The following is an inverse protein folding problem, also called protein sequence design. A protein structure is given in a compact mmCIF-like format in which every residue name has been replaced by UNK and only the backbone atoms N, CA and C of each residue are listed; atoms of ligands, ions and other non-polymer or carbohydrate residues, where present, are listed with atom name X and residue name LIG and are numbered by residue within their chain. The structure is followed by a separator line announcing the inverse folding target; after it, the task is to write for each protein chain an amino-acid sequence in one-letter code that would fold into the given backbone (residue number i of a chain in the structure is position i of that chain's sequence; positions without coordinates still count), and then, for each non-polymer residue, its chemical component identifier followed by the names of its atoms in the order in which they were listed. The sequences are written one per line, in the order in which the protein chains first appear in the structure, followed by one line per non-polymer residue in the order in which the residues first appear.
data_IF_446533363390
#
_entry.id   IF_446533363390
#
_cell.length_a   1.000
_cell.length_b   1.000
_cell.length_c   1.000
_cell.angle_alpha   90.00
_cell.angle_beta   90.00
_cell.angle_gamma   90.00
#
_symmetry.space_group_name_H-M   'P 1'
#
loop_
_entity.id
_entity.type
_entity.pdbx_description
1 polymer ?
#
# COMPACT_ATOMS: atom_id res chain seq x y z
N UNK A 1 16.30 -15.98 1.39
CA UNK A 1 17.84 -15.31 0.53
C UNK A 1 16.67 -13.87 0.32
N UNK A 2 17.44 -12.70 0.81
CA UNK A 2 16.77 -11.65 0.10
C UNK A 2 17.59 -11.69 -1.37
N UNK A 3 16.83 -11.32 -2.47
CA UNK A 3 17.40 -10.52 -3.90
C UNK A 3 18.18 -9.75 -3.57
N UNK A 4 18.90 -9.27 -3.87
CA UNK A 4 19.83 -7.79 -4.02
C UNK A 4 19.08 -6.96 -5.48
N UNK A 5 17.66 -6.34 -4.99
CA UNK A 5 17.33 -5.87 -6.12
C UNK A 5 17.05 -4.34 -5.19
N UNK A 6 16.32 -3.45 -5.84
CA UNK A 6 16.39 -1.97 -5.65
C UNK A 6 14.65 -2.38 -4.46
N UNK A 7 14.43 -1.42 -4.12
CA UNK A 7 13.58 -1.73 -3.11
C UNK A 7 12.66 -0.06 -2.80
N UNK A 8 11.75 0.24 -2.23
CA UNK A 8 11.23 1.33 -1.69
C UNK A 8 10.09 1.30 -0.44
N UNK A 9 10.09 1.88 0.47
CA UNK A 9 9.10 2.06 1.22
C UNK A 9 7.60 2.63 0.91
N UNK A 10 6.89 2.36 1.15
CA UNK A 10 5.63 2.50 0.56
C UNK A 10 4.34 3.10 2.05
N UNK A 11 3.56 4.19 2.29
CA UNK A 11 3.09 3.86 3.30
C UNK A 11 1.48 4.04 2.60
N UNK A 12 0.73 3.63 3.15
CA UNK A 12 -0.35 3.38 3.49
C UNK A 12 -1.13 4.40 4.65
N UNK A 13 -2.34 5.03 4.47
CA UNK A 13 -2.80 5.85 4.84
C UNK A 13 -4.13 6.22 5.03
N UNK A 14 -5.30 5.94 5.54
CA UNK A 14 -6.91 6.16 6.10
C UNK A 14 -7.46 7.65 6.59
N UNK A 15 -8.50 7.86 5.77
CA UNK A 15 -8.97 9.05 6.73
C UNK A 15 -10.21 8.60 7.81
N UNK A 16 -9.71 9.81 9.12
CA UNK A 16 -9.61 9.77 10.19
C UNK A 16 -11.23 9.38 10.96
N UNK A 17 -12.28 9.52 9.43
CA UNK A 17 -13.79 8.96 9.79
C UNK A 17 -13.68 7.48 9.95
N UNK A 18 -12.92 7.07 8.91
CA UNK A 18 -12.85 5.33 8.55
C UNK A 18 -12.10 4.94 9.92
N UNK A 19 -11.40 5.29 10.69
CA UNK A 19 -10.52 4.97 11.86
C UNK A 19 -11.03 4.18 13.08
N UNK A 20 -12.18 4.71 13.24
CA UNK A 20 -12.86 4.10 14.14
C UNK A 20 -13.32 2.83 14.25
N UNK A 21 -13.76 2.53 13.07
CA UNK A 21 -13.68 0.86 12.74
C UNK A 21 -12.97 -0.33 13.02
N UNK A 22 -11.44 0.59 12.83
CA UNK A 22 -10.39 -0.15 13.21
C UNK A 22 -9.85 -0.26 14.67
N UNK A 23 -10.61 0.87 15.33
CA UNK A 23 -10.22 1.29 16.77
C UNK A 23 -10.95 0.23 17.32
N UNK A 24 -12.36 -0.18 17.41
CA UNK A 24 -12.77 -1.46 17.63
C UNK A 24 -12.85 -2.43 17.33
N UNK A 25 -12.43 -3.26 15.76
CA UNK A 25 -12.33 -4.50 15.13
C UNK A 25 -10.87 -4.04 14.42
N UNK A 26 -9.99 -4.68 15.24
CA UNK A 26 -8.47 -4.81 15.23
C UNK A 26 -8.07 -6.22 13.69
N UNK A 27 -8.99 -7.01 13.42
CA UNK A 27 -9.81 -8.31 12.30
C UNK A 27 -8.93 -6.82 11.31
N UNK A 28 -10.20 -5.84 10.92
CA UNK A 28 -9.45 -4.96 10.14
C UNK A 28 -8.23 -4.41 9.52
N UNK A 29 -7.39 -4.69 10.59
CA UNK A 29 -5.93 -4.04 10.12
C UNK A 29 -5.29 -5.65 9.24
N UNK A 30 -5.42 -6.43 9.77
CA UNK A 30 -4.93 -7.73 8.53
C UNK A 30 -5.76 -7.81 7.20
N UNK A 31 -6.80 -7.48 7.54
CA UNK A 31 -7.59 -7.24 6.19
C UNK A 31 -7.12 -5.64 5.27
N UNK A 32 -6.81 -4.60 6.16
CA UNK A 32 -6.23 -3.63 5.33
C UNK A 32 -4.74 -3.90 4.80
N UNK A 33 -4.19 -4.56 4.92
CA UNK A 33 -2.94 -5.23 4.16
C UNK A 33 -2.86 -5.96 2.96
N UNK A 34 -4.02 -6.70 3.21
CA UNK A 34 -4.57 -7.50 2.08
C UNK A 34 -4.59 -6.38 0.98
N UNK A 35 -5.09 -5.30 1.72
CA UNK A 35 -6.34 -4.04 0.54
C UNK A 35 -4.62 -3.29 -0.18
N UNK A 36 -3.96 -3.29 0.92
CA UNK A 36 -2.58 -2.64 0.29
C UNK A 36 -1.71 -3.57 -0.51
N UNK A 37 -1.63 -4.55 -0.43
CA UNK A 37 -0.88 -5.77 -1.47
C UNK A 37 -1.50 -6.02 -2.21
N UNK A 38 -2.78 -6.15 -2.51
CA UNK A 38 -4.10 -6.01 -4.22
C UNK A 38 -3.39 -4.89 -4.37
N UNK A 39 -3.22 -3.54 -4.14
CA UNK A 39 -3.06 -2.92 -4.83
C UNK A 39 -1.52 -2.65 -5.64
N UNK A 40 -0.38 -2.81 -4.82
CA UNK A 40 0.82 -2.92 -4.82
C UNK A 40 1.29 -4.33 -6.13
N UNK A 41 0.44 -5.40 -5.77
CA UNK A 41 0.86 -6.04 -6.80
C UNK A 41 0.18 -5.99 -8.25
N UNK A 42 -1.16 -5.52 -8.23
CA UNK A 42 -1.69 -4.96 -9.59
C UNK A 42 -0.86 -3.68 -9.87
N UNK A 43 -0.98 -3.01 -9.55
CA UNK A 43 0.15 -1.68 -10.00
C UNK A 43 1.41 -1.94 -10.90
N UNK A 44 1.98 -2.67 -9.82
CA UNK A 44 3.63 -3.09 -10.40
C UNK A 44 3.61 -4.57 -11.33
N UNK A 45 2.45 -5.23 -11.82
CA UNK A 45 2.15 -6.06 -12.75
C UNK A 45 1.81 -5.68 -13.95
N UNK A 46 1.16 -4.31 -13.83
CA UNK A 46 0.36 -3.80 -14.87
C UNK A 46 2.12 -3.32 -15.94
N UNK A 47 2.80 -3.09 -15.37
CA UNK A 47 3.96 -2.74 -15.98
C UNK A 47 4.46 -3.73 -16.95
N UNK A 48 4.34 -5.47 -16.23
CA UNK A 48 4.73 -6.30 -16.77
C UNK A 48 3.95 -6.90 -18.14
N UNK A 49 4.78 -7.30 -18.91
CA UNK A 49 4.17 -7.52 -20.38
C UNK A 49 4.14 -9.21 -20.28
N UNK A 50 4.88 -9.93 -19.15
CA UNK A 50 4.29 -11.51 -18.60
C UNK A 50 3.97 -11.36 -17.50
N UNK A 51 2.79 -11.87 -17.27
CA UNK A 51 1.79 -12.70 -16.74
C UNK A 51 2.12 -13.32 -15.09
N UNK A 52 3.31 -14.18 -15.10
CA UNK A 52 4.14 -14.39 -14.09
C UNK A 52 4.65 -13.21 -13.25
N UNK A 53 4.65 -12.31 -13.58
CA UNK A 53 5.47 -10.89 -13.10
C UNK A 53 5.07 -10.81 -12.06
N UNK A 54 6.05 -10.95 -10.20
CA UNK A 54 5.20 -11.02 -9.26
C UNK A 54 6.25 -9.97 -8.46
N UNK A 55 5.61 -9.01 -7.97
CA UNK A 55 6.64 -8.28 -6.93
C UNK A 55 6.99 -8.83 -5.66
N UNK A 56 7.92 -8.35 -4.90
CA UNK A 56 8.25 -8.62 -3.22
C UNK A 56 7.62 -7.86 -2.23
N UNK A 57 6.82 -7.96 -1.07
CA UNK A 57 6.60 -6.68 -0.12
C UNK A 57 6.52 -7.55 1.17
N UNK A 58 7.16 -6.97 2.04
CA UNK A 58 6.82 -7.06 3.44
C UNK A 58 5.84 -5.75 3.82
N UNK A 59 4.93 -5.99 5.03
CA UNK A 59 3.67 -5.21 5.27
C UNK A 59 3.91 -5.30 6.84
N UNK A 60 3.71 -4.19 7.43
CA UNK A 60 3.62 -3.67 8.51
C UNK A 60 2.49 -2.98 8.86
N UNK A 61 1.66 -3.22 9.81
CA UNK A 61 0.62 -2.11 10.26
C UNK A 61 1.05 -1.56 11.89
N UNK A 62 1.04 0.08 11.56
CA UNK A 62 1.07 0.39 12.78
C UNK A 62 0.19 1.19 12.72
N UNK A 63 -0.52 1.39 14.47
CA UNK A 63 -1.46 1.70 14.90
C UNK A 63 -1.74 2.97 15.66
N UNK A 64 -0.84 3.67 15.86
CA UNK A 64 -0.44 5.30 16.50
C UNK A 64 0.37 5.76 15.73
N UNK A 65 -0.14 7.53 15.61
CA UNK A 65 0.44 8.22 15.18
C UNK A 65 1.70 8.57 16.42
N UNK A 66 2.56 9.61 15.81
CA UNK A 66 3.89 10.11 16.74
C UNK A 66 2.96 10.77 18.00
N UNK A 67 1.74 11.40 18.21
CA UNK A 67 1.13 12.11 19.10
C UNK A 67 0.27 10.80 20.31
N UNK A 68 0.27 9.57 19.79
CA UNK A 68 -0.26 8.32 20.33
C UNK A 68 -1.71 8.70 19.78
N UNK A 69 -1.80 9.09 19.19
CA UNK A 69 -3.77 9.31 18.35
C UNK A 69 -3.36 8.11 17.56
N UNK A 70 -4.73 7.38 17.73
CA UNK A 70 -5.04 6.28 16.73
C UNK A 70 -5.45 6.72 15.25
N UNK A 71 -4.35 5.97 14.74
CA UNK A 71 -4.14 6.49 13.55
C UNK A 71 -3.19 5.21 12.81
N UNK A 72 -3.96 4.12 12.50
CA UNK A 72 -3.81 3.01 11.47
C UNK A 72 -3.26 3.50 10.18
N UNK A 73 -2.04 3.26 9.81
CA UNK A 73 -1.28 3.14 8.89
C UNK A 73 -0.70 1.58 8.21
N UNK A 74 -0.06 1.86 7.26
CA UNK A 74 0.42 0.30 6.77
C UNK A 74 2.16 1.14 6.40
N UNK A 75 2.99 0.25 6.73
CA UNK A 75 4.45 0.85 6.18
C UNK A 75 4.93 -0.63 5.12
N UNK A 76 5.10 -0.14 4.45
CA UNK A 76 5.56 -1.73 3.61
C UNK A 76 6.92 -1.34 3.06
N UNK A 77 8.06 -2.77 2.78
CA UNK A 77 9.09 -2.61 1.73
C UNK A 77 8.82 -3.57 0.69
N UNK A 78 8.51 -2.60 -0.45
CA UNK A 78 8.34 -3.49 -1.88
C UNK A 78 9.45 -3.31 -2.39
N UNK A 79 9.70 -4.53 -3.22
CA UNK A 79 10.69 -4.42 -4.72
C UNK A 79 10.16 -3.46 -5.42
N UNK A 80 11.55 -2.38 -6.02
CA UNK A 80 10.69 -1.83 -6.85
C UNK A 80 11.10 -2.25 -8.49
N UNK A 81 9.70 -2.74 -8.19
CA UNK A 81 9.77 -3.82 -9.71
C UNK A 81 9.40 -5.46 -9.65
N UNK A 82 9.12 -6.44 -10.34
CA UNK A 82 8.37 -7.81 -10.73
C UNK A 82 9.79 -8.63 -10.93
N UNK A 83 9.19 -10.25 -10.10
CA UNK A 83 10.26 -10.94 -10.31
C UNK A 83 9.73 -12.03 -11.90
N UNK A 84 10.24 -12.77 -12.45
CA UNK A 84 9.59 -13.20 -13.52
C UNK A 84 10.04 -14.70 -13.13
N UNK A 85 9.32 -15.75 -13.87
CA UNK A 85 9.81 -17.43 -13.48
C UNK A 85 10.90 -17.94 -13.65
N UNK A 86 11.58 -17.13 -14.86
CA UNK A 86 13.44 -17.66 -14.64
C UNK A 86 13.96 -16.96 -13.58
N UNK A 87 13.30 -16.01 -12.63
CA UNK A 87 14.55 -15.47 -11.67
C UNK A 87 15.17 -13.92 -12.35
N UNK A 88 14.66 -13.46 -13.59
CA UNK A 88 14.94 -12.14 -13.95
C UNK A 88 14.07 -11.03 -12.92
N UNK A 89 14.42 -9.88 -12.86
CA UNK A 89 13.35 -8.84 -12.76
C UNK A 89 13.87 -7.20 -13.04
N UNK A 90 12.46 -7.47 -13.34
CA UNK A 90 12.35 -5.68 -14.45
C UNK A 90 11.75 -4.33 -13.00
N UNK A 91 12.41 -3.48 -13.19
CA UNK A 91 12.17 -2.47 -12.79
C UNK A 91 11.33 -1.75 -13.00
N UNK A 92 10.44 -1.25 -12.79
CA UNK A 92 9.13 -0.07 -13.13
C UNK A 92 10.12 0.93 -13.35
N UNK A 93 9.45 1.84 -14.51
CA UNK A 93 9.83 3.25 -14.85
C UNK A 93 10.08 4.06 -14.40
N UNK A 94 8.35 4.16 -13.71
CA UNK A 94 7.96 5.47 -12.84
C UNK A 94 6.82 4.95 -12.36
N UNK A 95 6.27 6.13 -11.40
CA UNK A 95 4.85 5.97 -10.28
C UNK A 95 4.07 7.07 -10.86
N UNK A 96 3.36 6.88 -11.41
CA UNK A 96 1.56 8.09 -11.47
C UNK A 96 0.84 7.92 -10.03
N UNK A 97 1.05 8.48 -9.46
CA UNK A 97 0.77 8.20 -7.52
C UNK A 97 -1.37 8.54 -7.72
N UNK A 98 -1.98 9.50 -8.62
CA UNK A 98 -3.37 9.94 -8.44
C UNK A 98 -4.12 8.41 -8.74
N UNK A 99 -3.17 7.55 -9.20
CA UNK A 99 -4.12 6.45 -10.05
C UNK A 99 -4.08 5.35 -8.65
N UNK A 100 -2.89 5.30 -8.08
CA UNK A 100 -2.30 4.29 -7.31
C UNK A 100 -3.41 4.70 -5.85
N UNK A 101 -3.73 6.13 -5.48
CA UNK A 101 -4.71 6.42 -4.03
C UNK A 101 -5.90 5.89 -4.84
N UNK A 102 -6.46 6.29 -5.68
CA UNK A 102 -7.98 5.76 -6.33
C UNK A 102 -8.27 4.57 -6.18
N UNK A 103 -7.27 3.53 -6.96
CA UNK A 103 -7.44 2.04 -6.50
C UNK A 103 -7.41 1.73 -5.06
N UNK A 104 -6.40 2.39 -4.22
CA UNK A 104 -6.56 1.92 -3.05
C UNK A 104 -7.77 2.24 -2.32
N UNK A 105 -8.00 3.50 -2.47
CA UNK A 105 -9.56 4.17 -2.03
C UNK A 105 -11.04 3.19 -2.32
N UNK A 106 -10.80 2.79 -3.36
CA UNK A 106 -11.87 1.75 -3.93
C UNK A 106 -11.71 0.16 -3.12
N UNK A 107 -10.56 -0.58 -2.88
CA UNK A 107 -10.43 -1.77 -2.21
C UNK A 107 -10.62 -1.80 -0.83
N UNK A 108 -10.36 -0.69 -0.32
CA UNK A 108 -10.08 0.16 0.73
C UNK A 108 -11.92 0.32 1.22
N UNK A 109 -12.69 1.06 0.36
CA UNK A 109 -13.93 0.97 1.25
C UNK A 109 -14.61 0.02 0.65
N UNK A 110 -14.58 -0.90 -0.60
CA UNK A 110 -15.45 -2.22 -0.73
C UNK A 110 -14.89 -3.36 0.04
N UNK A 111 -13.36 -3.53 0.83
CA UNK A 111 -13.11 -3.97 2.19
C UNK A 111 -14.36 -3.74 3.08
N UNK A 112 -14.85 -2.61 3.32
CA UNK A 112 -15.62 -1.93 4.46
C UNK A 112 -16.63 -2.35 4.30
N UNK A 113 -17.35 -1.92 2.80
CA UNK A 113 -18.71 -2.48 2.93
C UNK A 113 -18.96 -3.66 3.25
N UNK A 114 -17.46 -4.69 2.92
CA UNK A 114 -18.19 -6.32 2.40
C UNK A 114 -17.93 -6.49 4.03
N UNK A 115 -17.24 -5.88 5.06
CA UNK A 115 -17.20 -6.42 6.41
C UNK A 115 -18.22 -5.22 7.21
N UNK A 116 -19.44 -4.83 6.59
CA UNK A 116 -20.87 -4.54 7.64
C UNK A 116 -20.42 -3.05 7.76
N UNK A 117 -19.27 -2.27 7.67
CA UNK A 117 -18.71 -1.30 8.51
C UNK A 117 -19.15 -0.26 7.85
N UNK A 118 -19.77 0.06 6.61
CA UNK A 118 -20.12 1.26 6.05
C UNK A 118 -21.39 0.31 4.72
N UNK A 119 -22.49 1.72 4.52
CA UNK A 119 -23.15 1.64 3.63
C UNK A 119 -23.05 2.28 2.38
N UNK A 120 -23.81 2.06 1.14
CA UNK A 120 -23.52 3.24 0.19
C UNK A 120 -23.74 4.46 -0.11
N UNK A 121 -24.35 4.94 0.96
CA UNK A 121 -24.95 6.44 1.20
C UNK A 121 -23.52 7.03 1.78
N UNK A 122 -22.66 5.85 2.52
CA UNK A 122 -21.11 6.51 3.06
C UNK A 122 -20.18 6.64 2.00
N UNK A 123 -20.25 5.64 1.25
CA UNK A 123 -19.28 5.59 0.14
C UNK A 123 -19.51 6.62 -0.73
N UNK A 124 -21.04 6.89 -1.27
CA UNK A 124 -21.14 8.22 -2.07
C UNK A 124 -20.64 9.20 -1.67
N UNK A 125 -21.04 9.55 -0.21
CA UNK A 125 -20.47 10.74 0.25
C UNK A 125 -19.18 10.57 0.27
N UNK A 126 -18.20 10.00 0.92
CA UNK A 126 -16.52 10.25 0.47
C UNK A 126 -16.41 10.03 -0.83
N UNK A 127 -16.82 9.82 -1.99
CA UNK A 127 -16.48 9.90 -3.03
C UNK A 127 -16.75 11.18 -3.82
N UNK A 128 -17.72 12.16 -3.19
CA UNK A 128 -17.97 13.42 -3.32
C UNK A 128 -16.92 14.29 -2.52
N UNK A 129 -16.24 13.95 -1.93
CA UNK A 129 -14.54 15.13 -1.08
C UNK A 129 -13.70 14.88 -2.01
N UNK A 130 -13.40 16.51 -1.83
CA UNK A 130 -12.44 16.69 -3.02
C UNK A 130 -10.85 15.72 -2.96
N UNK A 131 -11.16 15.88 -1.35
CA UNK A 131 -9.85 14.34 -0.66
C UNK A 131 -10.40 13.71 -0.34
N UNK A 132 -10.00 12.38 -0.51
CA UNK A 132 -10.56 11.78 0.39
C UNK A 132 -10.12 10.83 1.08
N UNK A 133 -8.91 11.21 1.84
CA UNK A 133 -7.51 11.12 3.25
C UNK A 133 -7.60 9.70 3.10
N UNK A 134 -7.86 9.06 2.01
CA UNK A 134 -7.06 8.32 1.25
C UNK A 134 -6.00 8.38 0.96
N UNK A 135 -4.13 8.10 1.28
CA UNK A 135 -3.47 8.49 0.76
C UNK A 135 -2.13 7.41 0.37
N UNK A 136 -0.93 7.17 -0.34
CA UNK A 136 -0.27 6.45 -0.53
C UNK A 136 1.18 7.33 -0.66
N UNK A 137 1.76 7.07 0.15
CA UNK A 137 3.31 7.24 -0.22
C UNK A 137 4.23 6.65 -0.76
N UNK A 138 5.20 7.09 -1.60
CA UNK A 138 6.34 5.87 -2.12
C UNK A 138 7.30 6.63 -2.07
N UNK A 139 8.26 6.26 -1.25
CA UNK A 139 9.64 6.25 -0.39
C UNK A 139 10.60 6.75 -2.09
N UNK A 140 12.01 7.00 -1.58
CA UNK A 140 12.79 6.97 -2.47
C UNK A 140 13.34 5.44 -2.84
N UNK A 141 14.07 5.33 -3.83
CA UNK A 141 15.01 3.89 -3.91
C UNK A 141 15.67 3.71 -2.98
N UNK A 142 15.44 2.45 -2.37
CA UNK A 142 17.02 1.98 -1.06
C UNK A 142 17.38 0.85 -2.38
N UNK A 143 19.11 0.88 -2.25
CA UNK A 143 20.05 0.35 -3.18
C UNK A 143 20.38 -1.06 -1.96
N UNK A 144 20.60 -1.93 -2.12
CA UNK A 144 21.53 -3.12 -1.22
C UNK A 144 22.51 -2.62 -1.23
N UNK A 145 23.52 -1.69 -2.02
CA UNK A 145 24.53 -1.24 -1.69
C UNK A 145 25.19 -0.51 -0.75
N UNK A 146 26.07 -1.92 0.66
CA UNK A 146 26.72 -1.13 1.46
C UNK A 146 27.12 0.36 1.14
N UNK A 147 26.88 1.24 1.50
CA UNK A 147 27.49 2.27 1.72
C UNK A 147 28.70 2.56 2.31
N UNK A 148 29.60 2.51 2.10
CA UNK A 148 30.98 2.35 2.93
C UNK A 148 30.53 4.10 3.36
N UNK A 149 30.71 3.65 4.83
CA UNK A 149 30.91 5.13 5.98
C UNK A 149 32.01 5.46 5.37
N UNK A 150 31.81 6.77 4.15
CA UNK A 150 32.94 7.69 4.69
C UNK A 150 33.12 8.21 5.78
N UNK A 151 33.98 8.14 6.47
CA UNK A 151 34.51 8.83 7.34
C UNK A 151 35.55 9.78 6.93
#
# INVERSE_FOLDING_TARGET
MLKNVPQRQWVFSIPKRLRIYFLFDRKLLAKFSICAWKVIKAYLKSYASDDSAVPGSSIAVQAYGDFLNFNPHLHAIVSDGCFFKDGDFQMVPGFMLEDLEGIFQYEGLKMLKKECKITDAIIENMLSWRHSGFHVYIGNRIFSEFLPFRV
#
